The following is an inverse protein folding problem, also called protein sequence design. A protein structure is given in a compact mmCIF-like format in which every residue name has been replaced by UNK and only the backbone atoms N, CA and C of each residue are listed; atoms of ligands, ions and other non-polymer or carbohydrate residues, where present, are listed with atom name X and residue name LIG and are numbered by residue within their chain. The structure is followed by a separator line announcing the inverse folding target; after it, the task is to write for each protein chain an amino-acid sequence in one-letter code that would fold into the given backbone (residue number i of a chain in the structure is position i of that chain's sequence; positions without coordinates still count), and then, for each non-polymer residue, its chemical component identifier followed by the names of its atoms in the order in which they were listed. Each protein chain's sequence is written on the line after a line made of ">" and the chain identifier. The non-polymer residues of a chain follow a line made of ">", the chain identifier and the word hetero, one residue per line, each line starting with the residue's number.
data_IF_676295707723
#
_entry.id   IF_676295707723
#
_cell.length_a   1.000
_cell.length_b   1.000
_cell.length_c   1.000
_cell.angle_alpha   90.00
_cell.angle_beta   90.00
_cell.angle_gamma   90.00
#
_symmetry.space_group_name_H-M   'P 1'
#
loop_
_entity.id
_entity.type
_entity.pdbx_description
1 polymer ?
#
# COMPACT_ATOMS: atom_id res chain seq x y z
N UNK A 1 25.59 -33.08 -32.64
CA UNK A 1 24.91 -31.75 -33.06
C UNK A 1 24.44 -31.49 -31.70
N UNK A 2 25.23 -30.51 -31.01
CA UNK A 2 24.86 -30.26 -29.30
C UNK A 2 24.28 -28.95 -29.68
N UNK A 3 22.94 -28.13 -28.33
CA UNK A 3 22.69 -27.04 -27.97
C UNK A 3 21.89 -27.71 -26.40
N UNK A 4 22.28 -27.11 -25.10
CA UNK A 4 21.56 -26.76 -24.15
C UNK A 4 21.80 -25.68 -23.61
N UNK A 5 20.81 -24.94 -23.89
CA UNK A 5 20.73 -23.21 -23.07
C UNK A 5 20.20 -23.59 -21.60
N UNK A 6 21.01 -23.30 -21.10
CA UNK A 6 20.68 -22.78 -19.67
C UNK A 6 20.46 -21.21 -19.57
N UNK A 7 19.60 -20.65 -19.20
CA UNK A 7 19.39 -19.21 -19.58
C UNK A 7 19.70 -18.73 -17.51
N UNK A 8 21.06 -19.04 -16.87
CA UNK A 8 20.95 -17.96 -15.40
C UNK A 8 20.75 -16.61 -15.66
N UNK A 9 19.96 -16.10 -14.57
CA UNK A 9 19.99 -14.90 -14.91
C UNK A 9 19.81 -14.53 -13.09
N UNK A 10 21.13 -14.18 -13.00
CA UNK A 10 21.66 -13.69 -11.24
C UNK A 10 21.60 -12.15 -11.66
N UNK A 11 20.21 -12.13 -10.93
CA UNK A 11 20.13 -10.37 -10.31
C UNK A 11 21.03 -10.20 -8.90
N UNK A 12 22.11 -9.46 -9.49
CA UNK A 12 22.88 -8.83 -8.26
C UNK A 12 21.76 -7.36 -7.46
N UNK A 13 21.98 -7.61 -6.49
CA UNK A 13 21.35 -6.84 -5.38
C UNK A 13 22.21 -5.98 -4.73
N UNK A 14 22.54 -4.96 -5.30
CA UNK A 14 23.44 -3.47 -4.58
C UNK A 14 23.07 -2.90 -3.25
N UNK A 15 23.21 -3.37 -1.98
CA UNK A 15 22.47 -2.73 -1.15
C UNK A 15 23.37 -2.06 -0.63
N UNK A 16 23.95 -0.45 -1.06
CA UNK A 16 24.69 0.44 -0.09
C UNK A 16 24.26 1.37 0.42
N UNK A 17 23.69 2.07 1.31
CA UNK A 17 23.01 2.65 2.09
C UNK A 17 23.68 3.34 3.48
N UNK A 18 24.99 3.63 3.23
CA UNK A 18 25.49 4.42 4.23
C UNK A 18 25.69 5.91 3.68
N UNK A 19 24.88 6.52 4.52
CA UNK A 19 24.23 7.78 4.44
C UNK A 19 25.90 8.95 4.08
N UNK A 20 25.40 9.92 3.27
CA UNK A 20 25.66 11.26 3.55
C UNK A 20 25.13 12.24 3.35
N UNK A 21 24.53 13.09 3.96
CA UNK A 21 23.02 14.36 3.78
C UNK A 21 23.44 14.67 2.14
N UNK A 22 22.32 14.76 1.32
CA UNK A 22 21.68 15.96 0.51
C UNK A 22 20.33 16.08 0.48
N UNK A 23 20.66 17.47 0.33
CA UNK A 23 19.58 18.17 0.40
C UNK A 23 17.72 17.12 -0.56
N UNK A 24 16.83 17.87 0.20
CA UNK A 24 15.25 17.32 -0.02
C UNK A 24 15.23 16.86 -1.32
N UNK A 25 15.12 15.74 -1.84
CA UNK A 25 14.69 15.36 -3.16
C UNK A 25 13.05 15.44 -3.20
N UNK A 26 12.24 16.71 -3.37
CA UNK A 26 10.94 16.19 -4.15
C UNK A 26 11.09 15.26 -5.23
N UNK A 27 10.56 13.79 -4.82
CA UNK A 27 9.43 13.77 -5.39
C UNK A 27 9.50 12.96 -6.69
N UNK A 28 10.44 12.18 -6.55
CA UNK A 28 10.58 11.00 -7.68
C UNK A 28 9.28 9.88 -7.23
N UNK A 29 8.27 9.76 -7.28
CA UNK A 29 7.12 8.37 -7.08
C UNK A 29 7.63 7.34 -7.65
N UNK A 30 8.01 6.50 -7.40
CA UNK A 30 8.99 5.48 -7.57
C UNK A 30 7.27 4.95 -7.98
N UNK A 31 7.03 4.49 -9.20
CA UNK A 31 6.19 3.13 -9.39
C UNK A 31 6.15 1.88 -9.10
N UNK A 32 5.11 2.43 -7.70
CA UNK A 32 4.89 0.67 -7.08
C UNK A 32 4.40 0.08 -7.95
N UNK A 33 5.23 -0.77 -8.47
CA UNK A 33 4.01 -1.90 -9.40
C UNK A 33 3.18 -2.52 -8.52
N UNK A 34 1.75 -2.51 -8.84
CA UNK A 34 0.72 -3.22 -8.68
C UNK A 34 1.16 -4.16 -7.38
N UNK A 35 1.77 -5.64 -7.77
CA UNK A 35 1.80 -6.46 -6.87
C UNK A 35 2.60 -6.08 -5.49
N UNK A 36 3.58 -5.30 -5.80
CA UNK A 36 4.12 -4.82 -4.54
C UNK A 36 3.76 -3.57 -3.56
N UNK A 37 2.82 -3.03 -4.24
CA UNK A 37 1.99 -2.19 -3.17
C UNK A 37 1.20 -2.94 -2.26
N UNK A 38 0.25 -3.95 -2.74
CA UNK A 38 -0.35 -5.08 -1.97
C UNK A 38 0.65 -5.78 -0.69
N UNK A 39 1.93 -5.79 -1.07
CA UNK A 39 2.33 -6.81 -0.36
C UNK A 39 3.10 -5.64 0.59
N UNK A 40 3.30 -4.37 0.34
CA UNK A 40 4.13 -3.31 0.98
C UNK A 40 3.18 -3.24 3.22
N UNK A 41 4.44 -3.50 3.88
CA UNK A 41 3.96 -3.44 5.29
C UNK A 41 4.13 -2.06 5.54
N UNK A 42 3.25 -1.30 6.13
CA UNK A 42 3.23 0.62 6.80
C UNK A 42 2.47 0.49 8.20
N UNK A 43 3.09 1.52 8.49
CA UNK A 43 2.60 2.06 9.59
C UNK A 43 1.40 3.10 9.74
N UNK A 44 0.29 3.23 9.96
CA UNK A 44 -0.68 4.36 9.73
C UNK A 44 -1.64 4.96 11.02
N UNK A 45 -1.76 5.35 11.32
CA UNK A 45 -2.58 5.96 12.39
C UNK A 45 -3.72 6.96 11.63
N UNK A 46 -5.10 6.39 12.23
CA UNK A 46 -6.52 7.56 12.31
C UNK A 46 -6.69 7.71 13.40
N UNK A 47 -6.94 9.32 14.08
CA UNK A 47 -7.66 9.85 14.63
C UNK A 47 -8.73 10.54 15.05
N UNK A 48 -9.87 10.16 15.14
CA UNK A 48 -11.13 10.30 14.73
C UNK A 48 -11.64 10.80 13.16
N UNK A 49 -11.14 9.75 12.13
CA UNK A 49 -11.19 9.89 10.74
C UNK A 49 -12.43 9.34 10.67
N UNK A 50 -13.05 10.15 9.48
CA UNK A 50 -14.52 9.61 9.01
C UNK A 50 -13.64 8.08 7.54
N UNK A 51 -14.49 7.58 7.50
CA UNK A 51 -14.06 6.61 6.88
C UNK A 51 -13.81 6.70 5.26
N UNK A 52 -14.31 8.05 4.62
CA UNK A 52 -14.18 8.38 3.64
C UNK A 52 -12.25 8.84 3.26
N UNK A 53 -11.96 9.58 4.46
CA UNK A 53 -10.90 10.40 4.69
C UNK A 53 -9.99 8.68 5.23
N UNK A 54 -10.12 7.60 5.53
CA UNK A 54 -9.44 6.69 5.88
C UNK A 54 -9.23 5.90 4.84
N UNK A 55 -10.14 5.79 3.71
CA UNK A 55 -9.62 4.99 2.28
C UNK A 55 -9.14 5.95 1.82
N UNK A 56 -9.38 7.03 1.75
CA UNK A 56 -8.11 8.13 0.32
C UNK A 56 -6.94 7.78 0.95
N UNK A 57 -6.38 8.09 2.75
CA UNK A 57 -5.41 7.82 2.83
C UNK A 57 -4.67 6.49 2.86
N UNK A 58 -5.66 5.17 2.81
CA UNK A 58 -4.64 3.79 2.09
C UNK A 58 -4.59 4.25 0.77
N UNK A 59 -5.24 4.45 0.10
CA UNK A 59 -4.57 4.95 -1.59
C UNK A 59 -3.91 5.45 -1.42
N UNK A 60 -3.38 6.39 -0.79
CA UNK A 60 -1.86 7.22 -0.75
C UNK A 60 -0.94 6.63 -0.15
N UNK A 61 -1.05 6.00 0.85
CA UNK A 61 -0.29 5.84 2.08
C UNK A 61 0.48 3.73 0.62
N UNK A 62 -0.52 3.11 0.09
CA UNK A 62 -0.09 1.83 -0.10
C UNK A 62 0.04 2.15 -1.82
N UNK A 63 -0.59 3.80 -2.30
CA UNK A 63 -0.99 3.47 -4.05
C UNK A 63 -1.94 2.37 -4.35
N UNK A 64 -2.96 1.85 -3.89
CA UNK A 64 -3.41 1.09 -3.80
C UNK A 64 -4.90 1.79 -4.66
N UNK A 65 -6.38 1.40 -4.70
CA UNK A 65 -7.30 1.96 -5.04
C UNK A 65 -8.10 1.07 -3.97
N UNK A 66 -9.19 2.24 -2.99
CA UNK A 66 -9.94 1.56 -2.52
C UNK A 66 -11.58 1.67 -3.15
N UNK A 67 -12.09 0.54 -2.57
CA UNK A 67 -13.58 0.46 -3.84
C UNK A 67 -14.93 0.00 -3.04
N UNK A 68 -16.26 -0.19 -3.54
CA UNK A 68 -17.07 -0.04 -2.50
C UNK A 68 -17.43 0.93 -0.95
N UNK A 69 -16.63 1.62 -0.99
CA UNK A 69 -17.42 2.63 0.73
C UNK A 69 -19.06 2.74 0.71
N UNK A 70 -19.36 2.37 2.03
CA UNK A 70 -20.68 2.42 2.44
C UNK A 70 -21.35 3.94 1.66
N UNK A 71 -22.14 3.97 1.22
CA UNK A 71 -23.35 5.61 1.46
C UNK A 71 -22.84 6.45 2.54
N UNK A 72 -22.93 6.01 3.33
CA UNK A 72 -22.58 6.66 5.11
C UNK A 72 -21.38 6.49 5.60
N UNK A 73 -20.22 6.36 4.45
CA UNK A 73 -18.85 6.74 5.02
C UNK A 73 -18.55 7.30 5.67
N UNK A 74 -19.02 8.79 5.73
CA UNK A 74 -18.89 10.09 6.42
C UNK A 74 -19.00 9.59 8.44
N UNK A 75 -20.34 9.29 8.01
CA UNK A 75 -20.69 9.12 9.58
C UNK A 75 -19.87 7.92 10.39
N UNK A 76 -19.06 7.35 10.05
CA UNK A 76 -18.07 6.21 10.76
C UNK A 76 -16.78 6.80 11.09
N UNK A 77 -16.51 7.12 12.29
CA UNK A 77 -15.54 7.77 12.89
C UNK A 77 -14.63 6.68 13.61
N UNK A 78 -13.47 6.42 12.94
CA UNK A 78 -12.17 5.71 13.17
C UNK A 78 -10.65 5.97 14.33
N UNK A 79 -10.44 5.70 15.20
CA UNK A 79 -9.59 5.66 15.66
C UNK A 79 -8.74 4.53 15.87
N UNK A 80 -7.38 4.14 14.66
CA UNK A 80 -6.75 3.08 14.86
C UNK A 80 -5.45 3.29 14.20
N UNK A 81 -4.73 2.82 15.54
CA UNK A 81 -3.34 2.13 14.60
C UNK A 81 -3.25 1.22 14.23
N UNK A 82 -2.77 1.11 12.79
CA UNK A 82 -2.44 -0.43 12.32
C UNK A 82 -1.22 -0.31 11.31
N UNK A 83 -0.37 -1.61 11.66
CA UNK A 83 1.12 -2.00 10.85
C UNK A 83 0.72 -3.63 9.85
N UNK A 84 0.74 -3.44 9.03
CA UNK A 84 0.32 -4.48 8.24
C UNK A 84 0.24 -3.84 6.55
N UNK A 85 -0.77 -4.81 5.63
CA UNK A 85 -0.66 -4.44 4.41
C UNK A 85 -2.20 -3.72 4.00
N UNK A 86 -2.49 -3.25 3.08
CA UNK A 86 -3.72 -2.97 2.38
C UNK A 86 -4.79 -3.59 2.58
N UNK A 87 -4.44 -4.94 2.32
CA UNK A 87 -5.43 -5.86 1.88
C UNK A 87 -6.44 -6.24 3.29
N UNK A 88 -4.83 -6.48 4.35
CA UNK A 88 -5.12 -6.71 5.78
C UNK A 88 -5.94 -5.23 6.65
N UNK A 89 -5.59 -4.12 6.23
CA UNK A 89 -6.19 -3.43 7.08
C UNK A 89 -7.69 -2.94 6.53
N UNK A 90 -8.07 -3.34 5.16
CA UNK A 90 -8.94 -3.20 4.72
C UNK A 90 -9.95 -4.38 5.58
N UNK A 91 -9.64 -5.49 5.53
CA UNK A 91 -10.12 -6.25 6.08
C UNK A 91 -10.61 -6.26 7.80
N UNK A 92 -9.44 -5.08 8.51
CA UNK A 92 -9.91 -5.18 9.42
C UNK A 92 -10.99 -3.94 9.76
N UNK A 93 -10.81 -3.49 8.97
CA UNK A 93 -11.69 -2.01 9.20
C UNK A 93 -13.54 -2.51 8.51
N UNK A 94 -13.50 -3.32 7.79
CA UNK A 94 -14.49 -4.07 7.56
C UNK A 94 -15.18 -5.10 8.72
N UNK A 95 -14.63 -5.55 9.54
CA UNK A 95 -14.67 -5.98 10.51
C UNK A 95 -14.69 -6.06 11.67
N UNK A 96 -14.32 -4.84 11.72
CA UNK A 96 -14.98 -3.61 12.91
C UNK A 96 -16.22 -2.69 12.56
N UNK A 97 -16.35 -2.18 11.21
CA UNK A 97 -17.60 -1.59 10.89
C UNK A 97 -19.05 -2.19 10.19
N UNK A 98 -18.46 -3.93 10.10
CA UNK A 98 -19.40 -4.46 8.91
C UNK A 98 -19.54 -4.06 7.86
N UNK A 99 -18.61 -3.97 7.19
CA UNK A 99 -18.33 -3.01 5.77
C UNK A 99 -18.02 -4.05 4.72
N UNK A 100 -18.11 -3.94 3.65
CA UNK A 100 -17.78 -5.16 2.47
C UNK A 100 -16.83 -4.21 1.87
N UNK A 101 -15.99 -3.21 2.01
CA UNK A 101 -14.71 -2.43 1.10
C UNK A 101 -13.70 -3.51 0.33
N UNK A 102 -13.05 -3.30 -0.58
CA UNK A 102 -12.71 -3.90 -1.56
C UNK A 102 -11.13 -3.14 -1.70
N UNK A 103 -10.28 -3.65 -2.19
CA UNK A 103 -8.79 -2.70 -2.50
C UNK A 103 -8.43 -3.77 -3.85
N UNK A 104 -7.96 -2.90 -4.54
CA UNK A 104 -7.54 -3.01 -6.00
C UNK A 104 -6.43 -2.54 -6.08
N UNK A 105 -5.43 -3.06 -7.02
CA UNK A 105 -3.99 -2.52 -7.28
C UNK A 105 -4.36 -1.20 -8.92
N UNK A 106 -3.79 -0.07 -8.22
CA UNK A 106 -3.87 0.81 -9.57
C UNK A 106 -2.95 0.18 -10.39
N UNK A 107 -3.05 -0.30 -11.83
CA UNK A 107 -2.17 -0.34 -12.84
C UNK A 107 -2.16 0.93 -13.61
N UNK A 108 -1.30 1.61 -13.06
CA UNK A 108 -0.45 2.85 -13.58
C UNK A 108 0.64 2.02 -14.60
#
# INVERSE_FOLDING_TARGET
>A
MAAVIAAGATAAFIYNGNRPEAAPQEGTKVAVTAPAALRAVKVIDFDDAPLTDVAARIEEVYGVKVTNLPGDAAGYRLTLRYEGSAPDLVATVNELLGTEMEVECDDF
#
